data_IF_037034904661
#
_entry.id   IF_037034904661
#
_cell.length_a   1.000
_cell.length_b   1.000
_cell.length_c   1.000
_cell.angle_alpha   90.00
_cell.angle_beta   90.00
_cell.angle_gamma   90.00
#
_symmetry.space_group_name_H-M   'P 1'
#
loop_
_entity.id
_entity.type
_entity.pdbx_description
1 polymer ?
#
# COMPACT_ATOMS: atom_id res chain seq x y z
N UNK A 1 -6.40 8.71 -8.26
CA UNK A 1 -5.49 7.93 -7.84
C UNK A 1 -5.00 7.40 -9.61
N UNK A 2 -3.58 7.04 -9.77
CA UNK A 2 -3.32 6.19 -11.16
C UNK A 2 -3.20 4.75 -10.74
N UNK A 3 -3.74 4.20 -11.66
CA UNK A 3 -4.14 2.88 -11.33
C UNK A 3 -2.30 2.04 -12.00
N UNK A 4 -1.68 2.56 -12.92
CA UNK A 4 -0.15 2.55 -13.08
C UNK A 4 0.68 3.47 -12.06
N UNK A 5 0.70 2.07 -10.71
CA UNK A 5 1.55 2.72 -9.91
C UNK A 5 2.75 1.94 -9.69
N UNK A 6 4.30 2.42 -9.14
CA UNK A 6 4.91 1.71 -8.15
C UNK A 6 4.98 1.44 -7.36
N UNK A 7 5.55 -0.05 -7.03
CA UNK A 7 5.23 -0.53 -5.53
C UNK A 7 5.60 0.53 -4.26
N UNK A 8 6.23 1.53 -4.61
CA UNK A 8 6.95 2.64 -3.90
C UNK A 8 5.46 3.42 -4.07
N UNK A 9 4.94 3.53 -4.85
CA UNK A 9 3.48 4.64 -4.31
C UNK A 9 2.35 3.91 -3.89
N UNK A 10 2.02 2.52 -4.14
CA UNK A 10 1.20 1.50 -3.57
C UNK A 10 1.48 2.03 -2.57
N UNK A 11 2.51 1.81 -1.81
CA UNK A 11 2.93 1.55 -0.17
C UNK A 11 2.63 3.32 0.59
N UNK A 12 2.62 4.03 -0.10
CA UNK A 12 2.29 5.30 0.05
C UNK A 12 1.21 5.24 0.37
N UNK A 13 0.35 5.05 -0.88
CA UNK A 13 -0.94 5.21 -1.15
C UNK A 13 -1.59 4.48 0.51
N UNK A 14 -1.49 2.95 0.79
CA UNK A 14 -1.34 2.24 1.79
C UNK A 14 -1.34 3.14 2.90
N UNK A 15 0.10 3.13 2.93
CA UNK A 15 0.32 3.49 4.58
C UNK A 15 -0.37 5.20 4.96
N UNK A 16 -0.28 5.56 4.39
CA UNK A 16 -1.07 6.74 4.28
C UNK A 16 -2.99 6.99 4.42
N UNK A 17 -3.62 5.64 4.35
CA UNK A 17 -5.07 5.81 4.42
C UNK A 17 -5.84 6.30 3.29
N UNK A 18 -4.59 6.77 2.41
CA UNK A 18 -5.24 7.28 0.70
C UNK A 18 -6.00 6.46 0.00
N UNK A 19 -5.60 5.02 0.12
CA UNK A 19 -6.46 3.96 -0.65
C UNK A 19 -8.09 3.80 -0.05
N UNK A 20 -8.09 4.20 1.56
CA UNK A 20 -9.27 4.14 1.99
C UNK A 20 -10.34 4.67 2.13
N UNK A 21 -9.77 6.13 1.62
CA UNK A 21 -10.70 7.23 1.24
C UNK A 21 -10.90 7.32 -0.05
N UNK A 22 -9.85 6.87 -0.69
CA UNK A 22 -9.94 6.46 -2.44
C UNK A 22 -11.83 5.40 -2.31
N UNK A 23 -11.61 4.36 -2.29
CA UNK A 23 -12.43 3.36 -1.74
C UNK A 23 -13.90 4.24 -1.29
N UNK A 24 -13.50 5.00 -0.72
CA UNK A 24 -14.81 5.67 0.03
C UNK A 24 -15.04 6.37 -0.54
N UNK A 25 -14.51 7.35 -1.51
CA UNK A 25 -15.02 7.95 -2.67
C UNK A 25 -15.50 7.41 -3.77
N UNK A 26 -15.28 6.13 -3.90
CA UNK A 26 -15.98 5.02 -5.04
C UNK A 26 -17.02 4.16 -4.42
N UNK A 27 -17.70 4.30 -3.31
CA UNK A 27 -18.82 3.69 -2.57
C UNK A 27 -20.07 4.46 -3.33
N UNK A 28 -21.03 3.86 -3.39
CA UNK A 28 -22.06 4.20 -4.39
C UNK A 28 -22.30 5.78 -4.74
N UNK A 29 -22.33 6.56 -6.11
CA UNK A 29 -23.12 7.84 -6.64
C UNK A 29 -23.85 7.61 -7.73
N UNK A 30 -23.95 6.24 -7.94
CA UNK A 30 -25.23 6.27 -9.35
C UNK A 30 -23.63 5.13 -10.61
N UNK A 31 -24.13 5.50 -11.22
CA UNK A 31 -23.81 3.69 -12.28
C UNK A 31 -21.95 3.78 -12.03
N UNK A 32 -21.82 2.63 -12.54
CA UNK A 32 -20.55 2.04 -12.24
C UNK A 32 -19.67 1.59 -13.73
N UNK A 33 -19.22 2.04 -13.72
CA UNK A 33 -18.13 2.12 -15.41
C UNK A 33 -16.83 0.79 -15.19
N UNK A 34 -16.45 0.04 -15.83
CA UNK A 34 -15.36 -1.04 -15.95
C UNK A 34 -14.33 -0.78 -14.99
N UNK A 35 -14.12 0.84 -15.16
CA UNK A 35 -12.82 1.14 -14.64
C UNK A 35 -13.02 1.01 -13.10
N UNK A 36 -14.42 1.86 -12.65
CA UNK A 36 -14.81 1.99 -11.53
C UNK A 36 -14.69 0.69 -10.69
N UNK A 37 -15.19 -0.20 -11.16
CA UNK A 37 -15.39 -1.47 -10.48
C UNK A 37 -14.04 -2.44 -10.47
N UNK A 38 -13.19 -2.35 -11.69
CA UNK A 38 -11.25 -2.82 -11.61
C UNK A 38 -10.38 -2.12 -10.81
N UNK A 39 -10.86 -0.65 -10.11
CA UNK A 39 -10.26 0.15 -9.80
C UNK A 39 -10.56 -0.29 -7.92
N UNK A 40 -12.07 -0.77 -7.72
CA UNK A 40 -12.28 -1.32 -6.59
C UNK A 40 -11.88 -2.46 -6.13
N UNK A 41 -11.86 -3.53 -6.99
CA UNK A 41 -11.84 -4.85 -7.05
C UNK A 41 -9.82 -4.62 -6.20
N UNK A 42 -8.64 -3.65 -7.34
CA UNK A 42 -7.71 -3.63 -7.29
C UNK A 42 -7.54 -3.22 -5.57
N UNK A 43 -8.23 -2.38 -5.38
CA UNK A 43 -7.40 -1.38 -3.86
C UNK A 43 -8.43 -2.91 -2.71
N UNK A 44 -9.37 -3.67 -3.36
CA UNK A 44 -9.36 -4.44 -2.14
C UNK A 44 -8.21 -5.63 -2.14
N UNK A 45 -7.93 -6.14 -3.24
CA UNK A 45 -6.64 -7.21 -3.34
C UNK A 45 -5.40 -6.73 -3.05
N UNK A 46 -5.35 -5.35 -2.88
CA UNK A 46 -4.24 -4.28 -2.10
C UNK A 46 -4.17 -4.95 -0.65
N UNK A 47 -5.65 -4.26 -0.07
CA UNK A 47 -5.62 -4.40 1.36
C UNK A 47 -6.17 -6.30 1.74
N UNK A 48 -6.44 -7.24 0.85
CA UNK A 48 -6.17 -8.75 1.26
C UNK A 48 -4.93 -8.68 1.43
N UNK A 49 -3.77 -8.54 0.15
CA UNK A 49 -2.57 -8.81 1.02
C UNK A 49 -1.72 -7.90 1.84
N UNK A 50 -2.34 -7.12 2.15
CA UNK A 50 -1.01 -6.03 3.22
C UNK A 50 -2.00 -6.03 3.96
N UNK A 51 -3.30 -5.79 4.27
CA UNK A 51 -4.00 -5.90 5.93
C UNK A 51 -3.14 -6.83 6.99
N UNK A 52 -2.86 -8.71 6.77
CA UNK A 52 -2.57 -9.06 7.43
C UNK A 52 -1.19 -8.82 7.64
N UNK A 53 -0.41 -8.45 7.00
CA UNK A 53 1.27 -7.61 7.41
C UNK A 53 0.69 -6.44 7.68
N UNK A 54 0.03 -5.73 8.23
CA UNK A 54 -0.37 -4.45 8.65
C UNK A 54 -0.65 -4.75 10.26
N UNK A 55 -1.45 -5.75 10.68
CA UNK A 55 -2.17 -6.63 11.82
C UNK A 55 -0.92 -7.15 13.13
N UNK A 56 0.52 -8.30 12.30
CA UNK A 56 0.90 -8.04 12.78
C UNK A 56 2.29 -7.34 13.60
N UNK A 57 2.29 -6.11 12.97
CA UNK A 57 3.07 -4.76 13.93
C UNK A 57 2.57 -4.41 14.82
N UNK A 58 3.44 -4.09 15.76
CA UNK A 58 3.40 -3.67 16.97
C UNK A 58 2.63 -1.94 16.63
N UNK A 59 2.31 -1.40 17.76
CA UNK A 59 1.72 -0.07 16.87
C UNK A 59 3.14 1.00 16.91
N UNK A 60 4.18 0.53 17.21
CA UNK A 60 5.57 1.55 16.84
C UNK A 60 5.78 0.86 15.72
N UNK A 61 5.83 -0.23 15.45
CA UNK A 61 6.49 -0.62 13.97
C UNK A 61 5.49 -0.07 12.98
N UNK A 62 4.23 0.07 13.03
CA UNK A 62 3.21 0.52 12.69
C UNK A 62 3.35 2.09 11.94
N UNK A 63 4.12 3.02 13.35
CA UNK A 63 3.87 4.27 13.09
C UNK A 63 5.70 4.26 12.14
N UNK A 64 6.39 3.67 12.69
CA UNK A 64 7.86 3.74 11.52
C UNK A 64 7.20 3.72 10.52
N UNK A 65 6.44 3.16 10.07
CA UNK A 65 5.73 2.27 8.49
C UNK A 65 5.28 3.59 8.12
N UNK A 66 4.33 4.10 8.93
CA UNK A 66 3.52 5.42 8.34
C UNK A 66 4.67 6.49 8.34
N UNK A 67 5.87 6.83 9.12
CA UNK A 67 6.88 7.93 9.16
C UNK A 67 7.31 7.87 7.50
N UNK A 68 8.06 6.37 7.54
CA UNK A 68 8.49 5.84 5.84
C UNK A 68 7.68 5.85 4.76
N UNK A 69 6.75 5.70 4.78
CA UNK A 69 5.75 6.33 3.40
C UNK A 69 5.07 7.14 3.39
N UNK A 70 4.79 7.75 4.45
CA UNK A 70 4.45 9.21 4.42
C UNK A 70 4.99 10.56 4.16
N UNK A 71 5.94 10.62 5.12
CA UNK A 71 7.11 11.65 5.36
C UNK A 71 8.14 11.44 4.70
N UNK A 72 8.91 9.98 4.34
CA UNK A 72 9.97 9.59 3.69
C UNK A 72 10.83 9.62 4.15
N UNK A 73 11.23 9.22 5.90
CA UNK A 73 12.33 9.05 6.44
C UNK A 73 13.14 7.96 5.74
N UNK A 74 14.18 7.85 6.21
CA UNK A 74 15.06 6.56 6.05
C UNK A 74 14.53 5.42 6.93
N UNK A 75 15.09 4.08 6.48
CA UNK A 75 14.80 3.13 7.61
C UNK A 75 15.86 3.07 8.58
N UNK A 76 17.13 3.43 8.46
CA UNK A 76 18.42 3.80 9.24
C UNK A 76 18.09 4.63 10.63
N UNK A 77 16.94 5.95 10.15
CA UNK A 77 16.57 6.34 12.02
C UNK A 77 16.27 5.56 12.47
N UNK A 78 15.56 4.45 12.16
CA UNK A 78 14.78 3.20 13.27
C UNK A 78 15.41 2.37 13.46
N UNK A 79 16.41 1.92 13.38
CA UNK A 79 17.55 0.60 13.73
C UNK A 79 17.97 0.83 14.80
N UNK A 80 17.37 -0.48 15.82
CA UNK A 80 17.57 -0.09 17.15
C UNK A 80 17.28 0.89 18.11
N UNK A 81 16.15 1.69 17.58
CA UNK A 81 15.47 2.61 18.55
C UNK A 81 13.84 2.09 18.22
N UNK A 82 13.12 1.47 17.31
CA UNK A 82 11.90 0.93 17.31
C UNK A 82 12.11 -0.57 17.39
N UNK A 83 12.75 -1.21 16.71
CA UNK A 83 13.24 -2.34 16.91
C UNK A 83 14.45 -2.83 16.51
N UNK A 84 15.11 -3.99 16.81
CA UNK A 84 16.38 -4.33 16.39
C UNK A 84 16.54 -4.64 14.79
N UNK A 85 17.71 -3.81 14.09
CA UNK A 85 18.05 -3.79 12.51
C UNK A 85 17.28 -4.88 11.84
N UNK A 86 17.96 -6.54 12.23
CA UNK A 86 17.82 -7.28 11.58
C UNK A 86 16.13 -7.77 11.39
N UNK A 87 15.67 -7.51 12.60
CA UNK A 87 14.08 -7.78 12.73
C UNK A 87 13.36 -6.62 11.30
N UNK A 88 13.94 -5.18 11.30
CA UNK A 88 13.07 -4.41 10.29
C UNK A 88 13.97 -4.42 9.42
N UNK A 89 14.70 -5.50 9.10
CA UNK A 89 15.06 -5.50 7.08
C UNK A 89 14.05 -6.92 7.17
N UNK A 90 14.07 -7.75 8.09
CA UNK A 90 13.49 -8.98 7.50
C UNK A 90 12.02 -8.52 7.29
N UNK A 91 11.21 -7.41 7.79
CA UNK A 91 9.90 -7.05 7.86
C UNK A 91 9.78 -6.26 6.51
N UNK A 92 10.92 -5.35 6.17
CA UNK A 92 10.69 -4.69 4.73
C UNK A 92 10.89 -5.44 3.67
N UNK A 93 11.86 -6.79 3.90
CA UNK A 93 11.73 -7.81 2.57
C UNK A 93 10.26 -8.43 2.10
N UNK A 94 10.05 -8.95 3.68
CA UNK A 94 8.17 -9.68 3.39
C UNK A 94 7.84 -8.17 2.72
N UNK A 95 7.50 -7.54 3.15
CA UNK A 95 6.49 -5.92 2.55
C UNK A 95 7.02 -6.25 1.49
N UNK A 96 8.06 -6.05 0.58
CA UNK A 96 8.31 -6.12 -0.63
C UNK A 96 8.07 -7.32 -1.49
N UNK A 97 8.18 -8.33 -1.23
CA UNK A 97 7.69 -9.35 -1.69
C UNK A 97 6.11 -10.05 -1.53
N UNK A 98 5.66 -8.91 -0.61
CA UNK A 98 3.90 -9.09 -0.70
C UNK A 98 3.87 -8.32 -2.01
N UNK A 99 4.07 -7.21 -1.99
CA UNK A 99 3.96 -5.93 -2.80
C UNK A 99 3.95 -6.54 -4.30
N UNK A 100 5.52 -6.85 -4.22
CA UNK A 100 5.57 -7.15 -5.75
C UNK A 100 5.04 -8.30 -6.47
N UNK A 101 4.05 -8.96 -5.78
CA UNK A 101 3.22 -10.23 -6.11
C UNK A 101 2.07 -9.80 -6.22
N UNK A 102 1.25 -8.21 -5.93
CA UNK A 102 -0.19 -7.64 -6.00
C UNK A 102 -0.03 -7.63 -7.99
N UNK A 103 -1.02 -8.59 -8.03
CA UNK A 103 -1.07 -7.87 -10.25
C UNK A 103 -1.79 -6.32 -10.07
N UNK A 104 -1.38 -5.47 -11.07
CA UNK A 104 -2.13 -4.28 -11.25
C UNK A 104 -2.45 -4.41 -12.44
N UNK A 105 -3.70 -3.40 -12.64
CA UNK A 105 -4.49 -3.28 -13.96
C UNK A 105 -3.93 -3.21 -14.54
N UNK A 106 -4.30 -3.50 -15.44
CA UNK A 106 -3.46 -3.28 -17.23
C UNK A 106 -3.96 -1.45 -17.03
N UNK A 107 -2.61 -0.48 -17.47
CA UNK A 107 -3.23 0.41 -17.78
C UNK A 107 -3.86 0.22 -19.44
N UNK A 108 -5.23 1.21 -19.54
CA UNK A 108 -5.75 1.22 -20.82
C UNK A 108 -4.24 1.38 -21.52
N UNK A 109 -4.15 0.92 -22.53
CA UNK A 109 -3.06 1.31 -23.74
C UNK A 109 -4.22 1.85 -24.42
N UNK A 110 -3.68 3.53 -24.11
CA UNK A 110 -4.62 4.32 -24.96
C UNK A 110 -3.55 4.59 -26.35
N UNK A 111 -4.27 3.59 -27.10
CA UNK A 111 -3.62 3.21 -28.42
C UNK A 111 -4.83 3.86 -29.86
N UNK A 112 -4.99 4.65 -29.24
CA UNK A 112 -5.55 5.71 -30.49
C UNK A 112 -4.71 6.58 -31.40
#
# INVERSE_FOLDING_TARGET
>A
MKIDMSNRELLVYYFSGALEDYLDYLKPKGATNKYRSDTIRFICDVKDRLDPFKQKLTPELKDMYKLKYREKEAFGEFYNVVAPTNYIVALNNELNAIVSKIERPHARLYNE
#
